data_IF_576354114048
#
_entry.id   IF_576354114048
#
_cell.length_a   1.000
_cell.length_b   1.000
_cell.length_c   1.000
_cell.angle_alpha   90.00
_cell.angle_beta   90.00
_cell.angle_gamma   90.00
#
_symmetry.space_group_name_H-M   'P 1'
#
loop_
_entity.id
_entity.type
_entity.pdbx_description
1 polymer ?
2 non-polymer ?
3 non-polymer ?
4 water ?
#
# COMPACT_ATOMS: atom_id res chain seq x y z
N UNK A 3 21.04 -13.93 5.77
CA UNK A 3 19.90 -13.76 6.66
C UNK A 3 19.66 -14.98 7.54
N UNK A 4 19.17 -14.74 8.74
CA UNK A 4 18.69 -15.84 9.60
C UNK A 4 17.60 -16.64 8.88
N UNK A 5 17.37 -17.89 9.26
CA UNK A 5 16.26 -18.65 8.71
C UNK A 5 14.94 -18.04 9.15
N UNK A 6 13.93 -17.95 8.26
CA UNK A 6 12.59 -17.56 8.73
C UNK A 6 12.13 -18.55 9.80
N UNK A 7 11.33 -18.02 10.73
CA UNK A 7 10.83 -18.77 11.88
C UNK A 7 9.35 -19.08 11.67
N UNK A 8 9.02 -20.26 11.16
CA UNK A 8 7.62 -20.59 10.89
C UNK A 8 6.81 -20.75 12.16
N UNK A 9 7.39 -21.26 13.24
CA UNK A 9 6.65 -21.38 14.50
C UNK A 9 6.26 -19.98 14.98
N UNK A 10 7.18 -19.04 14.86
CA UNK A 10 6.91 -17.62 15.22
C UNK A 10 5.82 -17.06 14.30
N UNK A 11 5.92 -17.30 13.01
CA UNK A 11 4.86 -16.83 12.10
C UNK A 11 3.51 -17.40 12.49
N UNK A 12 3.46 -18.71 12.79
CA UNK A 12 2.22 -19.36 13.19
C UNK A 12 1.63 -18.65 14.41
N UNK A 13 2.44 -18.32 15.39
CA UNK A 13 2.03 -17.65 16.62
C UNK A 13 1.48 -16.27 16.29
N UNK A 14 2.10 -15.55 15.37
CA UNK A 14 1.59 -14.24 14.99
C UNK A 14 0.18 -14.33 14.43
N UNK A 15 0.00 -15.28 13.49
CA UNK A 15 -1.33 -15.40 12.89
C UNK A 15 -2.36 -15.80 13.93
N UNK A 16 -1.98 -16.71 14.82
CA UNK A 16 -2.94 -17.13 15.87
C UNK A 16 -3.32 -15.98 16.78
N UNK A 17 -2.33 -15.15 17.12
CA UNK A 17 -2.61 -13.98 17.92
C UNK A 17 -3.55 -13.04 17.17
N UNK A 18 -3.30 -12.82 15.88
CA UNK A 18 -4.17 -11.91 15.12
C UNK A 18 -5.60 -12.40 15.14
N UNK A 19 -5.82 -13.71 15.00
CA UNK A 19 -7.18 -14.25 15.10
C UNK A 19 -7.77 -13.96 16.47
N UNK A 20 -6.98 -14.14 17.53
CA UNK A 20 -7.48 -13.92 18.90
C UNK A 20 -7.85 -12.47 19.11
N UNK A 21 -7.35 -11.55 18.32
CA UNK A 21 -7.59 -10.12 18.44
C UNK A 21 -8.69 -9.65 17.49
N UNK A 22 -9.24 -10.50 16.65
CA UNK A 22 -10.38 -10.15 15.84
C UNK A 22 -10.23 -10.28 14.36
N UNK A 23 -9.08 -10.72 13.84
CA UNK A 23 -8.97 -10.99 12.41
C UNK A 23 -9.71 -12.25 12.09
N UNK A 24 -10.66 -12.28 11.14
CA UNK A 24 -11.24 -13.58 10.77
C UNK A 24 -10.22 -14.55 10.22
N UNK A 25 -9.28 -14.03 9.44
CA UNK A 25 -8.22 -14.78 8.82
C UNK A 25 -6.97 -13.98 8.75
N UNK A 26 -5.85 -14.69 8.70
CA UNK A 26 -4.55 -14.04 8.60
C UNK A 26 -3.59 -15.00 7.90
N UNK A 27 -2.69 -14.49 7.11
CA UNK A 27 -1.82 -15.33 6.33
C UNK A 27 -0.54 -14.62 5.96
N UNK A 28 0.47 -15.37 5.56
CA UNK A 28 1.79 -14.85 5.24
C UNK A 28 2.49 -15.78 4.25
N UNK A 29 3.20 -15.17 3.30
CA UNK A 29 4.07 -15.89 2.39
C UNK A 29 5.44 -15.27 2.41
N UNK A 30 6.48 -16.07 2.55
CA UNK A 30 7.85 -15.64 2.45
C UNK A 30 8.46 -16.32 1.20
N UNK A 31 9.11 -15.55 0.36
CA UNK A 31 9.96 -16.11 -0.69
C UNK A 31 11.38 -15.88 -0.21
N UNK A 32 12.00 -16.95 0.29
CA UNK A 32 13.35 -16.90 0.84
C UNK A 32 14.33 -17.42 -0.18
N UNK A 33 14.74 -16.57 -1.12
CA UNK A 33 15.70 -16.91 -2.15
C UNK A 33 15.38 -18.21 -2.82
N UNK A 34 14.10 -18.39 -3.19
CA UNK A 34 13.70 -19.56 -3.90
C UNK A 34 13.09 -20.68 -3.09
N UNK A 35 13.07 -20.54 -1.77
CA UNK A 35 12.37 -21.50 -0.93
C UNK A 35 11.17 -20.78 -0.33
N UNK A 36 9.98 -21.35 -0.48
CA UNK A 36 8.73 -20.70 -0.06
C UNK A 36 8.35 -21.14 1.34
N UNK A 37 7.88 -20.15 2.10
CA UNK A 37 7.20 -20.38 3.39
C UNK A 37 5.77 -19.85 3.26
N UNK A 38 4.77 -20.63 3.66
CA UNK A 38 3.39 -20.16 3.51
C UNK A 38 2.54 -20.70 4.65
N UNK A 39 1.86 -19.79 5.34
CA UNK A 39 1.02 -20.13 6.47
C UNK A 39 -0.26 -19.29 6.42
N UNK A 40 -1.34 -19.87 6.89
CA UNK A 40 -2.60 -19.19 6.96
C UNK A 40 -3.41 -19.78 8.12
N UNK A 41 -4.26 -18.97 8.74
CA UNK A 41 -5.17 -19.45 9.76
C UNK A 41 -6.48 -18.70 9.62
N UNK A 42 -7.59 -19.40 9.85
CA UNK A 42 -8.89 -18.78 9.85
C UNK A 42 -9.53 -18.75 8.47
N UNK A 43 -10.45 -17.77 8.35
CA UNK A 43 -11.45 -17.80 7.29
C UNK A 43 -11.33 -16.59 6.35
N UNK A 44 -11.50 -16.88 5.07
CA UNK A 44 -11.67 -15.88 4.03
C UNK A 44 -13.07 -15.28 4.07
N UNK A 45 -14.07 -16.11 4.41
CA UNK A 45 -15.46 -15.68 4.46
C UNK A 45 -15.97 -16.24 5.79
N UNK A 46 -16.28 -15.31 6.70
CA UNK A 46 -16.65 -15.71 8.05
C UNK A 46 -18.10 -16.21 8.15
N UNK A 47 -18.92 -15.91 7.15
CA UNK A 47 -20.29 -16.34 7.14
C UNK A 47 -20.40 -17.74 6.55
N UNK A 48 -19.65 -18.04 5.49
CA UNK A 48 -19.66 -19.36 4.90
C UNK A 48 -18.65 -20.30 5.54
N UNK A 49 -17.63 -19.77 6.24
CA UNK A 49 -16.61 -20.56 6.82
C UNK A 49 -15.47 -20.97 5.90
N UNK A 50 -15.49 -20.51 4.67
CA UNK A 50 -14.40 -20.83 3.75
C UNK A 50 -13.05 -20.40 4.30
N UNK A 51 -12.09 -21.31 4.31
CA UNK A 51 -10.78 -21.05 4.86
C UNK A 51 -10.01 -20.03 4.00
N UNK A 52 -9.23 -19.18 4.68
CA UNK A 52 -8.28 -18.30 3.97
C UNK A 52 -7.08 -19.09 3.56
N UNK A 53 -6.49 -18.69 2.46
CA UNK A 53 -5.29 -19.32 1.93
C UNK A 53 -4.37 -18.29 1.29
N UNK A 54 -3.09 -18.59 1.20
CA UNK A 54 -2.14 -17.61 0.70
C UNK A 54 -2.32 -17.34 -0.81
N UNK A 55 -3.14 -18.06 -1.53
CA UNK A 55 -3.45 -17.77 -2.90
C UNK A 55 -4.67 -16.85 -3.08
N UNK A 56 -5.38 -16.49 -1.99
CA UNK A 56 -6.53 -15.63 -2.09
C UNK A 56 -6.13 -14.21 -2.45
N UNK A 57 -6.81 -13.66 -3.46
CA UNK A 57 -6.59 -12.25 -3.81
C UNK A 57 -7.19 -11.35 -2.75
N UNK A 58 -6.67 -10.14 -2.67
CA UNK A 58 -7.10 -9.20 -1.65
C UNK A 58 -6.78 -7.76 -2.09
N UNK A 59 -7.36 -6.78 -1.41
CA UNK A 59 -7.09 -5.37 -1.65
C UNK A 59 -5.86 -4.94 -0.87
N UNK A 60 -4.85 -4.44 -1.59
CA UNK A 60 -3.55 -4.10 -0.98
C UNK A 60 -3.49 -2.72 -0.38
N UNK A 61 -4.56 -1.93 -0.57
CA UNK A 61 -4.62 -0.58 0.00
C UNK A 61 -3.43 0.24 -0.39
N UNK A 62 -2.84 0.92 0.59
CA UNK A 62 -1.78 1.89 0.33
C UNK A 62 -0.50 1.28 -0.21
N UNK A 63 -0.36 -0.05 -0.30
CA UNK A 63 0.76 -0.62 -1.07
C UNK A 63 0.72 -0.09 -2.50
N UNK A 64 -0.47 0.29 -2.98
CA UNK A 64 -0.63 0.88 -4.29
C UNK A 64 0.31 2.05 -4.53
N UNK A 65 0.66 2.80 -3.47
CA UNK A 65 1.54 3.93 -3.66
C UNK A 65 2.87 3.52 -4.27
N UNK A 66 3.39 2.34 -3.93
CA UNK A 66 4.66 1.88 -4.53
C UNK A 66 4.50 1.61 -6.01
N UNK A 67 3.36 1.09 -6.43
CA UNK A 67 3.10 0.90 -7.86
C UNK A 67 3.07 2.25 -8.60
N UNK A 68 2.34 3.21 -8.02
CA UNK A 68 2.31 4.55 -8.60
C UNK A 68 3.70 5.17 -8.65
N UNK A 69 4.48 5.01 -7.61
CA UNK A 69 5.84 5.55 -7.57
C UNK A 69 6.71 4.92 -8.64
N UNK A 70 6.61 3.62 -8.84
CA UNK A 70 7.40 3.00 -9.90
C UNK A 70 7.07 3.58 -11.25
N UNK A 71 5.79 3.78 -11.55
CA UNK A 71 5.41 4.40 -12.83
C UNK A 71 6.03 5.80 -12.95
N UNK A 72 5.87 6.63 -11.92
CA UNK A 72 6.44 7.98 -11.97
C UNK A 72 7.94 7.94 -12.16
N UNK A 73 8.65 7.06 -11.49
CA UNK A 73 10.10 6.99 -11.61
C UNK A 73 10.54 6.51 -12.99
N UNK A 74 9.75 5.63 -13.62
CA UNK A 74 10.04 5.31 -14.99
C UNK A 74 9.84 6.52 -15.90
N UNK A 75 8.84 7.34 -15.62
CA UNK A 75 8.66 8.57 -16.38
C UNK A 75 9.83 9.51 -16.19
N UNK A 76 10.45 9.53 -15.02
CA UNK A 76 11.67 10.30 -14.79
C UNK A 76 12.78 9.73 -15.70
N UNK A 77 12.96 8.43 -15.68
CA UNK A 77 13.98 7.79 -16.54
C UNK A 77 13.79 8.15 -18.00
N UNK A 78 12.54 8.29 -18.45
CA UNK A 78 12.24 8.59 -19.84
C UNK A 78 12.31 10.07 -20.15
N UNK A 79 12.56 10.91 -19.16
CA UNK A 79 12.71 12.32 -19.42
C UNK A 79 11.41 13.08 -19.45
N UNK A 80 10.33 12.49 -18.98
CA UNK A 80 9.02 13.07 -19.02
C UNK A 80 8.60 13.78 -17.74
N UNK A 81 9.37 13.60 -16.69
CA UNK A 81 9.06 14.08 -15.36
C UNK A 81 10.37 14.47 -14.65
N UNK A 82 10.34 15.61 -13.98
CA UNK A 82 11.46 16.06 -13.16
C UNK A 82 10.99 16.07 -11.72
N UNK A 83 11.62 15.33 -10.85
CA UNK A 83 11.17 15.24 -9.45
C UNK A 83 11.19 16.58 -8.74
N UNK A 84 12.07 17.53 -9.15
CA UNK A 84 12.14 18.81 -8.48
C UNK A 84 11.37 19.90 -9.16
N UNK A 85 10.62 19.59 -10.22
CA UNK A 85 9.68 20.52 -10.79
C UNK A 85 8.45 20.62 -9.90
N UNK A 86 7.80 21.80 -9.95
CA UNK A 86 6.54 22.04 -9.30
C UNK A 86 5.44 21.17 -9.87
N UNK A 87 4.58 20.65 -9.00
CA UNK A 87 3.39 19.95 -9.49
C UNK A 87 2.62 20.80 -10.50
N UNK A 88 2.47 22.10 -10.18
CA UNK A 88 1.69 22.99 -11.02
C UNK A 88 2.33 23.25 -12.38
N UNK A 89 3.59 22.89 -12.57
CA UNK A 89 4.13 22.99 -13.93
C UNK A 89 3.46 22.00 -14.86
N UNK A 90 3.15 20.80 -14.35
CA UNK A 90 2.51 19.76 -15.12
C UNK A 90 0.97 19.79 -15.09
N UNK A 91 0.43 20.31 -14.00
CA UNK A 91 -1.02 20.34 -13.75
C UNK A 91 -1.31 21.78 -13.39
N UNK A 92 -1.33 22.68 -14.38
CA UNK A 92 -1.45 24.10 -14.03
C UNK A 92 -2.68 24.38 -13.22
N UNK A 93 -2.49 25.20 -12.20
CA UNK A 93 -3.48 25.63 -11.27
C UNK A 93 -3.98 24.62 -10.29
N UNK A 94 -3.36 23.46 -10.19
CA UNK A 94 -3.91 22.43 -9.32
C UNK A 94 -3.79 22.79 -7.87
N UNK A 95 -2.61 23.20 -7.44
CA UNK A 95 -2.34 23.40 -6.05
C UNK A 95 -2.19 24.90 -5.77
N UNK A 96 -2.48 25.30 -4.53
CA UNK A 96 -2.35 26.71 -4.13
C UNK A 96 -0.92 27.24 -4.11
N UNK A 97 0.06 26.34 -4.03
CA UNK A 97 1.44 26.76 -3.87
C UNK A 97 2.27 26.16 -5.00
N UNK A 98 2.82 26.99 -5.85
CA UNK A 98 3.73 26.60 -6.93
C UNK A 98 5.01 25.97 -6.41
N UNK A 99 5.38 26.16 -5.17
CA UNK A 99 6.64 25.59 -4.68
C UNK A 99 6.53 24.15 -4.35
N UNK A 100 5.34 23.55 -4.30
CA UNK A 100 5.20 22.15 -3.98
C UNK A 100 5.63 21.33 -5.17
N UNK A 101 6.65 20.46 -4.94
CA UNK A 101 7.25 19.69 -6.01
C UNK A 101 6.80 18.24 -6.01
N UNK A 102 7.07 17.58 -7.14
CA UNK A 102 6.76 16.18 -7.28
C UNK A 102 7.44 15.35 -6.21
N UNK A 103 8.73 15.62 -5.93
CA UNK A 103 9.45 14.86 -4.92
C UNK A 103 8.80 15.01 -3.55
N UNK A 104 8.37 16.23 -3.23
CA UNK A 104 7.68 16.44 -1.96
C UNK A 104 6.39 15.66 -1.88
N UNK A 105 5.60 15.65 -2.95
CA UNK A 105 4.37 14.85 -2.91
C UNK A 105 4.68 13.39 -2.70
N UNK A 106 5.68 12.86 -3.44
CA UNK A 106 5.92 11.43 -3.36
C UNK A 106 6.48 10.95 -2.03
N UNK A 107 7.01 11.87 -1.23
CA UNK A 107 7.60 11.59 0.07
C UNK A 107 6.75 12.08 1.24
N UNK A 108 5.51 12.51 0.94
CA UNK A 108 4.59 12.99 1.99
C UNK A 108 5.15 14.19 2.73
N UNK A 109 5.80 15.10 2.00
CA UNK A 109 6.34 16.35 2.54
C UNK A 109 5.66 17.55 1.91
N UNK A 110 4.49 17.41 1.28
CA UNK A 110 3.87 18.48 0.56
C UNK A 110 3.03 19.46 1.36
N UNK A 111 2.61 19.02 2.55
CA UNK A 111 1.63 19.73 3.33
C UNK A 111 0.21 19.57 2.96
N UNK A 112 -0.10 18.80 1.92
CA UNK A 112 -1.49 18.68 1.47
C UNK A 112 -2.34 17.93 2.48
N UNK A 113 -3.46 18.52 2.86
CA UNK A 113 -4.35 17.89 3.85
C UNK A 113 -4.90 16.59 3.33
N UNK A 114 -4.95 15.59 4.20
CA UNK A 114 -5.48 14.28 3.85
C UNK A 114 -7.03 14.30 4.00
N UNK A 115 -7.72 14.36 2.88
CA UNK A 115 -9.19 14.38 2.80
C UNK A 115 -9.82 13.17 3.48
N UNK A 116 -9.09 12.07 3.59
CA UNK A 116 -9.71 10.90 4.23
C UNK A 116 -9.97 11.17 5.72
N UNK A 117 -9.34 12.17 6.34
CA UNK A 117 -9.69 12.49 7.73
C UNK A 117 -11.13 12.99 7.81
N UNK A 118 -11.63 13.60 6.77
CA UNK A 118 -13.01 14.03 6.74
C UNK A 118 -13.86 12.78 6.46
N UNK A 119 -13.47 11.97 5.49
CA UNK A 119 -14.31 10.86 5.07
C UNK A 119 -14.55 9.81 6.12
N UNK A 120 -13.53 9.51 6.89
CA UNK A 120 -13.55 8.35 7.77
C UNK A 120 -13.44 8.75 9.24
N UNK A 121 -13.91 9.97 9.59
CA UNK A 121 -14.03 10.40 11.00
C UNK A 121 -14.76 9.33 11.80
N UNK A 122 -15.80 8.75 11.22
CA UNK A 122 -16.54 7.60 11.76
C UNK A 122 -16.33 6.44 10.77
N UNK A 123 -15.81 5.32 11.24
CA UNK A 123 -15.31 4.29 10.33
C UNK A 123 -16.40 3.69 9.45
N UNK A 124 -17.41 3.10 10.06
CA UNK A 124 -18.43 2.41 9.25
C UNK A 124 -19.30 3.39 8.51
N UNK A 125 -19.82 4.46 9.11
CA UNK A 125 -20.57 5.45 8.32
C UNK A 125 -19.77 6.01 7.16
N UNK A 126 -18.48 6.26 7.36
CA UNK A 126 -17.65 6.78 6.28
C UNK A 126 -17.52 5.79 5.17
N UNK A 127 -17.32 4.51 5.48
CA UNK A 127 -17.29 3.48 4.48
C UNK A 127 -18.59 3.44 3.70
N UNK A 128 -19.70 3.45 4.41
CA UNK A 128 -21.00 3.43 3.75
C UNK A 128 -21.20 4.64 2.85
N UNK A 129 -20.60 5.76 3.21
CA UNK A 129 -20.67 6.96 2.38
C UNK A 129 -19.90 6.82 1.06
N UNK A 130 -18.70 6.29 1.09
CA UNK A 130 -17.81 6.30 -0.06
C UNK A 130 -17.88 5.04 -0.89
N UNK A 131 -18.34 3.92 -0.35
CA UNK A 131 -18.04 2.64 -0.96
C UNK A 131 -18.56 2.51 -2.39
N UNK A 132 -19.67 3.15 -2.69
CA UNK A 132 -20.33 3.06 -3.98
C UNK A 132 -20.29 4.39 -4.71
N UNK A 133 -19.36 5.27 -4.37
CA UNK A 133 -19.17 6.52 -5.08
C UNK A 133 -17.99 6.39 -6.05
N UNK A 134 -18.11 7.19 -7.10
CA UNK A 134 -17.04 7.34 -8.10
C UNK A 134 -16.59 8.80 -8.07
N UNK A 135 -15.37 9.05 -7.73
CA UNK A 135 -14.77 10.36 -7.71
C UNK A 135 -13.82 10.53 -8.87
N UNK A 136 -13.73 11.77 -9.40
CA UNK A 136 -12.61 12.09 -10.25
C UNK A 136 -11.41 12.38 -9.38
N UNK A 137 -10.21 12.37 -10.00
CA UNK A 137 -9.02 12.82 -9.27
C UNK A 137 -9.22 14.26 -8.76
N UNK A 138 -9.70 15.11 -9.64
CA UNK A 138 -9.93 16.51 -9.26
C UNK A 138 -10.88 16.61 -8.08
N UNK A 139 -11.92 15.80 -8.00
CA UNK A 139 -12.84 15.85 -6.88
C UNK A 139 -12.08 15.70 -5.56
N UNK A 140 -11.16 14.73 -5.51
CA UNK A 140 -10.41 14.41 -4.30
C UNK A 140 -9.46 15.55 -3.96
N UNK A 141 -8.77 16.11 -4.95
CA UNK A 141 -7.92 17.26 -4.71
C UNK A 141 -8.75 18.42 -4.14
N UNK A 142 -9.90 18.69 -4.72
CA UNK A 142 -10.76 19.78 -4.20
C UNK A 142 -11.12 19.54 -2.77
N UNK A 143 -11.43 18.30 -2.37
CA UNK A 143 -11.75 18.01 -0.98
C UNK A 143 -10.58 18.33 -0.08
N UNK A 144 -9.36 17.97 -0.48
CA UNK A 144 -8.18 18.34 0.30
C UNK A 144 -8.05 19.86 0.47
N UNK A 145 -8.26 20.55 -0.66
CA UNK A 145 -7.97 21.99 -0.73
C UNK A 145 -9.05 22.79 -0.02
N UNK A 146 -10.11 22.19 0.46
CA UNK A 146 -11.02 22.88 1.41
C UNK A 146 -10.29 23.23 2.68
N UNK A 147 -9.16 22.60 2.95
CA UNK A 147 -8.35 22.82 4.15
C UNK A 147 -7.03 23.45 3.71
N UNK A 148 -6.48 24.21 4.66
CA UNK A 148 -5.15 24.72 4.40
C UNK A 148 -4.11 23.64 4.41
N UNK A 149 -2.98 23.92 3.80
CA UNK A 149 -1.87 22.99 3.96
C UNK A 149 -1.49 22.97 5.43
N UNK A 150 -0.88 21.87 5.81
CA UNK A 150 -0.52 21.55 7.19
C UNK A 150 0.92 21.91 7.54
N UNK A 151 1.74 22.19 6.55
CA UNK A 151 3.14 22.58 6.72
C UNK A 151 3.61 23.21 5.43
N UNK A 152 4.75 23.89 5.53
CA UNK A 152 5.37 24.49 4.36
C UNK A 152 5.90 23.43 3.43
N UNK A 153 6.07 23.70 2.12
CA UNK A 153 6.53 22.68 1.17
C UNK A 153 7.85 22.06 1.60
N UNK A 154 7.88 20.73 1.69
CA UNK A 154 9.05 19.96 1.96
C UNK A 154 9.38 19.88 3.44
N UNK A 155 8.66 20.61 4.33
CA UNK A 155 9.12 20.88 5.67
C UNK A 155 8.98 19.75 6.67
N UNK A 156 8.06 18.84 6.49
CA UNK A 156 7.67 17.86 7.46
C UNK A 156 7.06 16.66 6.76
N UNK A 157 7.25 15.50 7.34
CA UNK A 157 6.57 14.29 6.91
C UNK A 157 5.18 14.30 7.50
N UNK A 158 4.19 14.12 6.69
CA UNK A 158 2.81 13.95 7.11
C UNK A 158 2.10 13.12 6.06
N UNK A 159 1.82 11.87 6.38
CA UNK A 159 1.25 10.98 5.40
C UNK A 159 -0.05 11.54 4.86
N UNK A 160 -0.23 11.57 3.56
CA UNK A 160 -1.49 12.02 3.00
C UNK A 160 -1.81 11.27 1.72
N UNK A 161 -3.00 10.70 1.67
CA UNK A 161 -3.53 10.10 0.47
C UNK A 161 -3.57 11.06 -0.69
N UNK A 162 -3.81 12.34 -0.41
CA UNK A 162 -3.89 13.37 -1.46
C UNK A 162 -2.63 13.33 -2.31
N UNK A 163 -1.46 13.05 -1.72
CA UNK A 163 -0.23 13.04 -2.49
C UNK A 163 -0.28 12.03 -3.62
N UNK A 164 -0.85 10.86 -3.39
CA UNK A 164 -0.85 9.84 -4.43
C UNK A 164 -2.11 9.92 -5.30
N UNK A 165 -3.09 10.73 -4.95
CA UNK A 165 -4.07 11.23 -5.92
C UNK A 165 -3.36 12.12 -6.93
N UNK A 166 -2.54 13.08 -6.46
CA UNK A 166 -1.73 13.88 -7.37
C UNK A 166 -0.92 12.99 -8.27
N UNK A 167 -0.30 11.93 -7.69
CA UNK A 167 0.52 11.01 -8.48
C UNK A 167 -0.26 10.45 -9.65
N UNK A 168 -1.50 9.98 -9.40
CA UNK A 168 -2.29 9.44 -10.50
C UNK A 168 -2.66 10.45 -11.54
N UNK A 169 -2.95 11.68 -11.13
CA UNK A 169 -3.23 12.74 -12.10
C UNK A 169 -2.03 13.03 -12.95
N UNK A 170 -0.85 13.00 -12.36
CA UNK A 170 0.38 13.24 -13.10
C UNK A 170 0.61 12.11 -14.11
N UNK A 171 0.45 10.87 -13.67
CA UNK A 171 0.60 9.75 -14.59
C UNK A 171 -0.32 9.91 -15.80
N UNK A 172 -1.60 10.16 -15.54
CA UNK A 172 -2.54 10.19 -16.63
C UNK A 172 -2.30 11.37 -17.54
N UNK A 173 -1.97 12.54 -16.98
CA UNK A 173 -1.67 13.69 -17.85
C UNK A 173 -0.47 13.46 -18.73
N UNK A 174 0.62 13.03 -18.12
CA UNK A 174 1.90 12.97 -18.84
C UNK A 174 1.90 11.83 -19.86
N UNK A 175 1.18 10.75 -19.61
CA UNK A 175 1.19 9.62 -20.52
C UNK A 175 0.04 9.62 -21.50
N UNK A 176 -1.06 10.30 -21.18
CA UNK A 176 -2.27 10.25 -21.97
C UNK A 176 -3.05 8.94 -21.83
N UNK A 177 -2.68 8.14 -20.82
CA UNK A 177 -3.30 6.85 -20.62
C UNK A 177 -3.87 6.78 -19.21
N UNK A 178 -4.75 5.81 -18.97
CA UNK A 178 -5.21 5.58 -17.62
C UNK A 178 -4.14 4.97 -16.73
N UNK A 179 -4.27 5.13 -15.43
CA UNK A 179 -3.35 4.46 -14.52
C UNK A 179 -3.45 2.95 -14.70
N UNK A 180 -4.61 2.39 -14.95
CA UNK A 180 -4.69 0.96 -15.14
C UNK A 180 -3.78 0.51 -16.28
N UNK A 181 -3.83 1.22 -17.42
CA UNK A 181 -3.00 0.90 -18.56
C UNK A 181 -1.51 0.99 -18.21
N UNK A 182 -1.14 2.03 -17.50
CA UNK A 182 0.27 2.21 -17.15
C UNK A 182 0.75 1.14 -16.17
N UNK A 183 -0.05 0.80 -15.17
CA UNK A 183 0.34 -0.26 -14.26
C UNK A 183 0.48 -1.57 -15.05
N UNK A 184 -0.48 -1.84 -15.95
CA UNK A 184 -0.44 -3.11 -16.72
C UNK A 184 0.79 -3.19 -17.55
N UNK A 185 1.08 -2.13 -18.32
CA UNK A 185 2.16 -2.20 -19.29
C UNK A 185 3.55 -2.11 -18.64
N UNK A 186 3.65 -1.37 -17.57
CA UNK A 186 4.95 -1.12 -16.95
C UNK A 186 5.30 -2.07 -15.83
N UNK A 187 4.30 -2.72 -15.25
CA UNK A 187 4.52 -3.52 -14.04
C UNK A 187 3.87 -4.91 -14.17
N UNK A 188 2.55 -4.95 -14.32
CA UNK A 188 1.88 -6.24 -14.19
C UNK A 188 2.29 -7.20 -15.30
N UNK A 189 2.29 -6.74 -16.53
CA UNK A 189 2.66 -7.64 -17.63
C UNK A 189 4.11 -7.97 -17.56
N UNK A 190 5.07 -7.04 -17.46
CA UNK A 190 6.47 -7.44 -17.45
C UNK A 190 6.83 -8.40 -16.31
N UNK A 191 6.22 -8.28 -15.16
CA UNK A 191 6.52 -9.20 -14.05
C UNK A 191 5.60 -10.40 -14.00
N UNK A 192 4.67 -10.51 -14.94
CA UNK A 192 3.72 -11.60 -14.98
C UNK A 192 2.95 -11.76 -13.68
N UNK A 193 2.38 -10.63 -13.23
CA UNK A 193 1.62 -10.59 -11.99
C UNK A 193 0.17 -10.98 -12.25
N UNK A 194 -0.06 -12.31 -12.37
CA UNK A 194 -1.34 -12.86 -12.81
C UNK A 194 -2.46 -12.72 -11.80
N UNK A 195 -2.15 -12.36 -10.57
CA UNK A 195 -3.16 -12.11 -9.56
C UNK A 195 -3.38 -10.64 -9.27
N UNK A 196 -2.79 -9.75 -10.10
CA UNK A 196 -2.76 -8.31 -9.77
C UNK A 196 -3.58 -7.54 -10.77
N UNK A 197 -4.42 -6.67 -10.27
CA UNK A 197 -5.39 -5.95 -11.04
C UNK A 197 -5.61 -4.55 -10.53
N UNK A 198 -6.07 -3.68 -11.44
CA UNK A 198 -6.57 -2.34 -11.11
C UNK A 198 -7.85 -2.19 -11.89
N UNK A 199 -8.97 -2.35 -11.24
CA UNK A 199 -10.27 -2.44 -11.89
C UNK A 199 -11.17 -1.25 -11.60
N UNK A 200 -10.70 -0.27 -10.91
CA UNK A 200 -11.52 0.88 -10.51
C UNK A 200 -12.32 1.40 -11.69
N UNK A 201 -13.58 1.71 -11.51
CA UNK A 201 -14.38 1.67 -10.29
C UNK A 201 -15.17 0.39 -10.06
N UNK A 202 -14.82 -0.70 -10.72
CA UNK A 202 -15.52 -1.95 -10.47
C UNK A 202 -15.34 -2.36 -9.02
N UNK A 203 -16.36 -2.93 -8.44
CA UNK A 203 -16.42 -3.35 -7.05
C UNK A 203 -16.12 -4.83 -6.85
N UNK A 204 -16.10 -5.63 -7.91
CA UNK A 204 -15.83 -7.05 -7.83
C UNK A 204 -14.34 -7.30 -7.75
N UNK A 205 -13.94 -8.26 -6.89
CA UNK A 205 -12.56 -8.76 -6.89
C UNK A 205 -12.49 -9.98 -7.77
N UNK A 206 -11.72 -9.95 -8.85
CA UNK A 206 -11.71 -11.12 -9.75
C UNK A 206 -11.15 -12.35 -9.09
N UNK A 207 -11.79 -13.48 -9.34
CA UNK A 207 -11.30 -14.79 -8.87
C UNK A 207 -11.44 -14.93 -7.36
N UNK A 208 -10.87 -16.04 -6.86
CA UNK A 208 -11.00 -16.38 -5.47
C UNK A 208 -10.29 -15.37 -4.59
N UNK A 209 -10.98 -14.89 -3.58
CA UNK A 209 -10.46 -13.78 -2.78
C UNK A 209 -10.86 -13.93 -1.34
N UNK A 210 -10.09 -13.29 -0.49
CA UNK A 210 -10.46 -13.08 0.90
C UNK A 210 -11.51 -11.99 0.94
N UNK A 211 -12.58 -12.18 1.70
CA UNK A 211 -13.48 -11.08 2.01
C UNK A 211 -12.82 -10.23 3.05
N UNK A 212 -13.17 -8.94 3.04
CA UNK A 212 -12.69 -7.99 4.02
C UNK A 212 -13.73 -7.70 5.07
N UNK A 213 -13.33 -7.54 6.31
CA UNK A 213 -14.23 -7.31 7.39
C UNK A 213 -13.80 -6.08 8.18
N UNK A 214 -14.61 -5.05 8.06
CA UNK A 214 -14.34 -3.77 8.72
C UNK A 214 -14.80 -3.86 10.17
N UNK A 215 -13.88 -3.56 11.08
CA UNK A 215 -14.20 -3.54 12.50
C UNK A 215 -14.86 -2.22 12.81
N UNK A 216 -16.01 -2.22 13.48
CA UNK A 216 -16.67 -0.95 13.82
C UNK A 216 -15.91 -0.22 14.91
N UNK A 217 -16.19 1.08 15.02
CA UNK A 217 -15.58 1.86 16.11
C UNK A 217 -16.02 1.46 17.49
N UNK A 218 -17.19 0.88 17.61
CA UNK A 218 -17.68 0.44 18.94
C UNK A 218 -17.07 -0.89 19.31
N UNK A 219 -16.38 -0.97 20.43
CA UNK A 219 -15.74 -2.19 20.87
C UNK A 219 -16.82 -3.28 20.93
N UNK A 220 -16.46 -4.46 20.44
CA UNK A 220 -17.35 -5.61 20.45
C UNK A 220 -18.42 -5.60 19.36
N UNK A 221 -18.50 -4.57 18.52
CA UNK A 221 -19.53 -4.50 17.51
C UNK A 221 -19.35 -5.52 16.44
N UNK A 222 -20.47 -5.85 15.77
CA UNK A 222 -20.50 -6.81 14.67
C UNK A 222 -19.65 -6.31 13.51
N UNK A 223 -18.92 -7.21 12.87
CA UNK A 223 -18.10 -6.89 11.71
C UNK A 223 -18.99 -6.61 10.50
N UNK A 224 -18.47 -5.73 9.65
CA UNK A 224 -19.15 -5.32 8.41
C UNK A 224 -18.36 -5.88 7.23
N UNK A 225 -19.02 -6.57 6.31
CA UNK A 225 -18.37 -7.06 5.09
C UNK A 225 -18.07 -5.87 4.21
N UNK A 226 -16.81 -5.56 4.00
CA UNK A 226 -16.37 -4.42 3.22
C UNK A 226 -15.66 -4.80 1.93
N UNK A 227 -15.84 -6.07 1.52
CA UNK A 227 -15.14 -6.60 0.35
C UNK A 227 -15.31 -5.78 -0.91
N UNK A 228 -16.56 -5.47 -1.22
CA UNK A 228 -16.90 -4.93 -2.54
C UNK A 228 -17.13 -3.43 -2.43
N UNK A 229 -16.24 -2.66 -3.02
CA UNK A 229 -16.31 -1.21 -3.00
C UNK A 229 -15.52 -0.72 -4.22
N UNK A 230 -15.76 0.55 -4.57
CA UNK A 230 -15.06 1.12 -5.75
C UNK A 230 -13.61 1.41 -5.44
N UNK A 231 -13.30 1.72 -4.18
CA UNK A 231 -12.00 2.25 -3.78
C UNK A 231 -11.72 3.55 -4.54
N UNK A 232 -12.78 4.24 -4.96
CA UNK A 232 -12.59 5.47 -5.75
C UNK A 232 -12.04 6.60 -4.91
N UNK A 233 -12.24 6.51 -3.58
CA UNK A 233 -11.68 7.49 -2.65
C UNK A 233 -10.15 7.44 -2.64
N UNK A 234 -9.53 6.37 -3.13
CA UNK A 234 -8.08 6.22 -3.09
C UNK A 234 -7.45 6.12 -4.48
N UNK A 235 -7.98 5.29 -5.39
CA UNK A 235 -7.45 5.18 -6.78
C UNK A 235 -5.97 4.91 -6.75
N UNK A 236 -5.14 5.77 -7.31
CA UNK A 236 -3.67 5.56 -7.36
C UNK A 236 -3.00 5.67 -6.01
N UNK A 237 -3.70 5.99 -4.95
CA UNK A 237 -3.22 5.90 -3.59
C UNK A 237 -3.61 4.58 -2.91
N UNK A 238 -4.49 3.77 -3.49
CA UNK A 238 -4.96 2.58 -2.74
C UNK A 238 -5.77 1.50 -3.41
N UNK A 239 -6.02 1.47 -4.72
CA UNK A 239 -7.01 0.54 -5.27
C UNK A 239 -6.47 -0.71 -5.93
N UNK A 240 -5.17 -1.04 -5.87
CA UNK A 240 -4.68 -2.29 -6.49
C UNK A 240 -5.18 -3.50 -5.70
N UNK A 241 -5.47 -4.57 -6.47
CA UNK A 241 -5.77 -5.91 -5.98
C UNK A 241 -4.56 -6.79 -6.27
N UNK A 242 -4.16 -7.65 -5.33
CA UNK A 242 -3.03 -8.53 -5.62
C UNK A 242 -3.10 -9.78 -4.74
N UNK A 243 -1.98 -10.46 -4.69
CA UNK A 243 -1.79 -11.67 -3.91
C UNK A 243 -0.46 -11.61 -3.19
N UNK A 244 -0.26 -12.51 -2.23
CA UNK A 244 1.02 -12.58 -1.53
C UNK A 244 2.15 -12.91 -2.49
N UNK A 245 1.93 -13.84 -3.40
CA UNK A 245 3.00 -14.19 -4.35
C UNK A 245 3.36 -12.99 -5.19
N UNK A 246 2.35 -12.25 -5.72
CA UNK A 246 2.63 -11.17 -6.61
C UNK A 246 3.26 -9.98 -5.91
N UNK A 247 2.88 -9.66 -4.67
CA UNK A 247 3.55 -8.57 -3.99
C UNK A 247 5.00 -8.96 -3.67
N UNK A 248 5.26 -10.21 -3.33
CA UNK A 248 6.62 -10.67 -3.14
C UNK A 248 7.42 -10.48 -4.44
N UNK A 249 6.85 -10.90 -5.55
CA UNK A 249 7.53 -10.72 -6.85
C UNK A 249 7.83 -9.25 -7.09
N UNK A 250 6.84 -8.39 -6.89
CA UNK A 250 6.97 -6.96 -7.14
C UNK A 250 8.09 -6.33 -6.31
N UNK A 251 8.05 -6.51 -4.98
CA UNK A 251 9.06 -5.83 -4.18
C UNK A 251 10.45 -6.46 -4.38
N UNK A 252 10.51 -7.77 -4.66
CA UNK A 252 11.81 -8.34 -4.99
C UNK A 252 12.38 -7.74 -6.28
N UNK A 253 11.52 -7.58 -7.30
CA UNK A 253 11.94 -6.99 -8.56
C UNK A 253 12.38 -5.52 -8.36
N UNK A 254 11.64 -4.79 -7.53
CA UNK A 254 12.02 -3.39 -7.24
C UNK A 254 13.41 -3.33 -6.63
N UNK A 255 13.59 -4.06 -5.52
CA UNK A 255 14.82 -3.88 -4.74
C UNK A 255 16.00 -4.45 -5.51
N UNK A 256 15.80 -5.45 -6.35
CA UNK A 256 16.88 -6.05 -7.12
C UNK A 256 17.20 -5.29 -8.38
N UNK A 257 16.52 -4.18 -8.65
CA UNK A 257 16.93 -3.29 -9.72
C UNK A 257 16.23 -3.49 -11.02
N UNK A 258 15.11 -4.17 -11.08
CA UNK A 258 14.48 -4.54 -12.34
C UNK A 258 13.45 -3.56 -12.85
N UNK A 259 13.05 -2.56 -12.07
CA UNK A 259 11.91 -1.73 -12.45
C UNK A 259 12.24 -0.30 -12.83
N UNK A 260 13.48 0.11 -12.76
CA UNK A 260 13.87 1.49 -13.07
C UNK A 260 15.37 1.55 -13.11
N UNK A 261 15.92 2.70 -13.49
CA UNK A 261 17.38 2.84 -13.44
C UNK A 261 17.91 2.83 -12.01
N UNK A 262 19.21 2.52 -11.89
CA UNK A 262 19.83 2.62 -10.59
C UNK A 262 19.66 4.00 -9.99
N UNK A 263 19.81 5.04 -10.81
CA UNK A 263 19.71 6.41 -10.32
C UNK A 263 18.33 6.64 -9.69
N UNK A 264 17.27 6.19 -10.35
CA UNK A 264 15.95 6.44 -9.82
C UNK A 264 15.65 5.57 -8.60
N UNK A 265 16.16 4.34 -8.52
CA UNK A 265 15.99 3.57 -7.30
C UNK A 265 16.66 4.25 -6.14
N UNK A 266 17.84 4.87 -6.38
CA UNK A 266 18.51 5.59 -5.34
C UNK A 266 17.67 6.78 -4.86
N UNK A 267 17.02 7.48 -5.78
CA UNK A 267 16.12 8.56 -5.37
C UNK A 267 14.96 8.04 -4.54
N UNK A 268 14.44 6.89 -4.94
CA UNK A 268 13.34 6.26 -4.23
C UNK A 268 13.66 5.92 -2.80
N UNK A 269 14.93 5.64 -2.50
CA UNK A 269 15.42 5.29 -1.21
C UNK A 269 16.11 6.42 -0.44
N UNK A 270 15.82 7.65 -0.83
CA UNK A 270 16.30 8.79 -0.01
C UNK A 270 15.30 8.95 1.13
N UNK A 271 15.69 8.55 2.33
CA UNK A 271 14.72 8.41 3.40
C UNK A 271 14.42 9.72 4.15
N UNK A 272 13.15 10.03 4.28
CA UNK A 272 12.61 11.02 5.18
C UNK A 272 12.31 10.30 6.50
N UNK A 273 12.80 10.80 7.63
CA UNK A 273 12.58 10.15 8.90
C UNK A 273 11.11 10.12 9.26
N UNK A 274 10.60 8.94 9.66
CA UNK A 274 9.23 8.78 10.19
C UNK A 274 9.30 8.62 11.73
N UNK A 275 10.17 7.71 12.16
CA UNK A 275 10.51 7.58 13.59
C UNK A 275 11.89 6.95 13.66
N UNK A 276 12.32 6.61 14.87
CA UNK A 276 13.71 6.15 14.98
C UNK A 276 13.93 4.81 14.33
N UNK A 277 12.92 4.09 13.88
CA UNK A 277 13.09 2.79 13.21
C UNK A 277 12.39 2.77 11.86
N UNK A 278 11.97 3.90 11.30
CA UNK A 278 11.24 3.93 10.05
C UNK A 278 11.53 5.17 9.23
N UNK A 279 11.56 5.00 7.92
CA UNK A 279 11.67 6.07 6.95
C UNK A 279 10.69 5.95 5.82
N UNK A 280 10.52 7.03 5.08
CA UNK A 280 9.69 7.07 3.89
C UNK A 280 10.52 7.65 2.75
N UNK A 281 10.56 7.00 1.63
CA UNK A 281 11.33 7.41 0.47
C UNK A 281 10.41 8.11 -0.51
N UNK A 282 10.32 7.55 -1.74
CA UNK A 282 9.34 8.03 -2.72
C UNK A 282 8.37 6.86 -2.98
N UNK A 283 7.23 6.92 -2.28
CA UNK A 283 6.30 5.81 -2.35
C UNK A 283 6.85 4.50 -1.88
N UNK A 284 7.69 4.51 -0.84
CA UNK A 284 8.41 3.36 -0.33
C UNK A 284 8.69 3.57 1.14
N UNK A 285 8.61 2.53 1.91
CA UNK A 285 8.88 2.57 3.35
C UNK A 285 10.09 1.74 3.70
N UNK A 286 10.79 2.19 4.73
CA UNK A 286 11.84 1.43 5.38
C UNK A 286 11.43 1.11 6.80
N UNK A 287 11.58 -0.16 7.21
CA UNK A 287 11.40 -0.57 8.61
C UNK A 287 12.66 -1.21 9.11
N UNK A 288 13.13 -0.75 10.27
CA UNK A 288 14.31 -1.29 10.92
C UNK A 288 13.90 -2.33 11.96
N UNK A 289 14.35 -3.55 11.77
CA UNK A 289 13.93 -4.66 12.64
C UNK A 289 14.86 -4.85 13.80
N UNK A 290 14.37 -5.57 14.79
CA UNK A 290 15.05 -5.67 16.08
C UNK A 290 16.46 -6.23 15.95
N UNK A 291 16.64 -7.05 14.96
CA UNK A 291 17.91 -7.72 14.85
C UNK A 291 18.89 -6.94 14.01
N UNK A 292 18.60 -5.68 13.65
CA UNK A 292 19.54 -4.84 12.94
C UNK A 292 19.52 -5.04 11.44
N UNK A 293 18.44 -5.58 10.93
CA UNK A 293 18.12 -5.69 9.52
C UNK A 293 17.13 -4.60 9.17
N UNK A 294 17.25 -3.93 8.03
CA UNK A 294 16.19 -3.08 7.50
C UNK A 294 15.53 -3.79 6.30
N UNK A 295 14.23 -3.52 6.20
CA UNK A 295 13.46 -4.04 5.06
C UNK A 295 12.65 -2.94 4.43
N UNK A 296 12.21 -3.16 3.20
CA UNK A 296 11.80 -2.09 2.29
C UNK A 296 10.54 -2.50 1.58
N UNK A 297 9.54 -1.65 1.54
CA UNK A 297 8.28 -2.01 0.93
C UNK A 297 7.18 -1.10 1.31
N UNK A 298 5.99 -1.63 1.61
CA UNK A 298 4.91 -0.69 2.00
C UNK A 298 3.89 -1.51 2.81
N UNK A 299 3.21 -0.81 3.68
CA UNK A 299 2.00 -1.29 4.32
C UNK A 299 0.78 -0.92 3.52
N UNK A 300 -0.29 -1.62 3.79
CA UNK A 300 -1.56 -1.33 3.21
C UNK A 300 -2.66 -1.39 4.24
N UNK A 301 -3.49 -0.39 4.20
CA UNK A 301 -4.70 -0.43 4.87
C UNK A 301 -5.73 0.02 3.81
N UNK A 302 -6.86 -0.56 3.85
CA UNK A 302 -8.10 -0.27 3.15
C UNK A 302 -9.19 -1.01 3.88
N UNK A 303 -10.45 -0.64 3.76
CA UNK A 303 -11.44 -1.22 4.66
C UNK A 303 -11.52 -2.75 4.55
N UNK A 304 -11.27 -3.39 5.69
CA UNK A 304 -11.29 -4.83 5.81
C UNK A 304 -9.99 -5.56 5.49
N UNK A 305 -8.92 -4.86 5.14
CA UNK A 305 -7.66 -5.53 4.79
C UNK A 305 -6.42 -4.79 5.31
N UNK A 306 -5.59 -5.49 6.04
CA UNK A 306 -4.29 -5.00 6.47
C UNK A 306 -3.18 -5.83 5.81
N UNK A 307 -2.26 -5.13 5.14
CA UNK A 307 -1.14 -5.74 4.41
C UNK A 307 0.18 -5.21 4.92
N UNK A 308 1.15 -6.11 5.00
CA UNK A 308 2.55 -5.76 5.07
C UNK A 308 3.26 -6.43 3.91
N UNK A 309 4.02 -5.68 3.10
CA UNK A 309 4.78 -6.28 1.98
C UNK A 309 6.15 -5.66 1.95
N UNK A 310 7.18 -6.43 2.34
CA UNK A 310 8.54 -5.92 2.49
C UNK A 310 9.56 -6.92 1.98
N UNK A 311 10.69 -6.41 1.51
CA UNK A 311 11.76 -7.20 0.99
C UNK A 311 13.10 -6.73 1.58
N UNK A 312 14.06 -7.61 1.59
CA UNK A 312 15.43 -7.25 1.93
C UNK A 312 16.02 -6.33 0.85
N UNK A 313 17.16 -5.70 1.18
CA UNK A 313 17.73 -4.65 0.36
C UNK A 313 18.07 -5.17 -1.03
N UNK A 314 18.48 -6.44 -1.15
CA UNK A 314 18.82 -7.02 -2.46
C UNK A 314 17.65 -7.76 -3.09
N UNK A 315 16.46 -7.71 -2.46
CA UNK A 315 15.28 -8.37 -2.97
C UNK A 315 15.26 -9.88 -2.84
N UNK A 316 16.29 -10.49 -2.24
CA UNK A 316 16.34 -11.94 -2.22
C UNK A 316 15.36 -12.59 -1.26
N UNK A 317 14.95 -11.89 -0.21
CA UNK A 317 13.88 -12.38 0.66
C UNK A 317 12.77 -11.36 0.65
N UNK A 318 11.55 -11.81 0.41
CA UNK A 318 10.38 -10.94 0.45
C UNK A 318 9.29 -11.63 1.26
N UNK A 319 8.45 -10.82 1.91
CA UNK A 319 7.39 -11.28 2.77
C UNK A 319 6.16 -10.44 2.52
N UNK A 320 5.00 -11.10 2.40
CA UNK A 320 3.73 -10.41 2.36
C UNK A 320 2.78 -11.08 3.32
N UNK A 321 2.21 -10.29 4.22
CA UNK A 321 1.26 -10.74 5.24
C UNK A 321 -0.04 -9.97 5.05
N UNK A 322 -1.15 -10.65 5.31
CA UNK A 322 -2.49 -10.09 5.14
C UNK A 322 -3.36 -10.60 6.30
N UNK A 323 -4.09 -9.67 6.92
CA UNK A 323 -5.19 -10.01 7.81
C UNK A 323 -6.46 -9.36 7.20
N UNK A 324 -7.54 -10.10 7.12
CA UNK A 324 -8.75 -9.55 6.49
C UNK A 324 -9.69 -8.87 7.46
N UNK A 325 -9.07 -7.96 8.25
CA UNK A 325 -9.84 -6.93 8.95
C UNK A 325 -9.07 -5.63 8.84
N UNK A 326 -9.77 -4.54 9.23
CA UNK A 326 -9.10 -3.27 9.44
C UNK A 326 -9.82 -2.54 10.57
N UNK A 327 -9.34 -1.37 10.90
CA UNK A 327 -9.80 -0.60 12.07
C UNK A 327 -9.66 -1.43 13.34
N UNK A 328 -8.52 -2.10 13.47
CA UNK A 328 -8.20 -2.92 14.62
C UNK A 328 -6.73 -2.84 14.87
N UNK A 329 -6.33 -1.83 15.67
CA UNK A 329 -4.91 -1.61 15.85
C UNK A 329 -4.19 -2.75 16.50
N UNK A 330 -4.85 -3.54 17.34
CA UNK A 330 -4.17 -4.73 17.87
C UNK A 330 -3.75 -5.66 16.76
N UNK A 331 -4.65 -5.92 15.84
CA UNK A 331 -4.31 -6.78 14.69
C UNK A 331 -3.23 -6.14 13.86
N UNK A 332 -3.31 -4.86 13.58
CA UNK A 332 -2.32 -4.18 12.76
C UNK A 332 -0.94 -4.32 13.39
N UNK A 333 -0.85 -4.10 14.68
CA UNK A 333 0.42 -4.20 15.37
C UNK A 333 0.93 -5.61 15.39
N UNK A 334 0.03 -6.56 15.65
CA UNK A 334 0.47 -7.97 15.66
C UNK A 334 1.01 -8.38 14.30
N UNK A 335 0.34 -8.00 13.23
CA UNK A 335 0.76 -8.46 11.90
C UNK A 335 2.16 -7.93 11.55
N UNK A 336 2.58 -6.79 12.10
CA UNK A 336 3.91 -6.32 11.86
C UNK A 336 4.96 -7.30 12.34
N UNK A 337 4.61 -8.13 13.33
CA UNK A 337 5.54 -9.10 13.88
C UNK A 337 5.93 -10.17 12.87
N UNK A 338 5.14 -10.33 11.80
CA UNK A 338 5.55 -11.26 10.74
C UNK A 338 6.89 -10.87 10.19
N UNK A 339 7.25 -9.59 10.15
CA UNK A 339 8.53 -9.18 9.60
C UNK A 339 9.68 -9.64 10.47
N UNK A 340 9.50 -9.57 11.79
CA UNK A 340 10.46 -10.06 12.76
C UNK A 340 10.67 -11.54 12.53
N UNK A 341 9.60 -12.32 12.54
CA UNK A 341 9.79 -13.77 12.42
C UNK A 341 10.38 -14.15 11.10
N UNK A 342 9.99 -13.47 10.00
CA UNK A 342 10.42 -13.86 8.66
C UNK A 342 11.85 -13.45 8.36
N UNK A 343 12.30 -12.28 8.87
CA UNK A 343 13.63 -11.77 8.59
C UNK A 343 14.62 -12.04 9.74
N UNK A 344 14.24 -11.80 10.97
CA UNK A 344 15.12 -11.98 12.10
C UNK A 344 15.19 -13.43 12.58
N UNK A 345 14.14 -14.22 12.32
CA UNK A 345 14.12 -15.60 12.75
C UNK A 345 13.90 -15.81 14.22
N UNK A 346 14.20 -17.03 14.65
CA UNK A 346 14.08 -17.41 16.03
C UNK A 346 15.05 -16.61 16.91
N UNK A 347 14.64 -16.25 18.09
CA UNK A 347 15.56 -15.78 19.14
C UNK A 347 16.80 -16.64 19.35
#
# INVERSE_FOLDING_TARGET
ADLPAPDDTGLQAVLHTALSQGAPGAMVRVDDNGTIHQLSEGVADRATGRAITTTDRFRVGSVTKSFSAVVLLQLVDEGKLDLDASVNTYLPGLLPDDRITVRQVMSHRSGLYDYTNDMFAQTVPGFESVRNKVFSYQDLITLSLKHGVTNAPGAAYSYSNTNFVVAGMLIEKLTGHSVATEYQNRIFTPLNLTDTFYVHPDTVIPGTHANGYLTPDEAGGALVDSTEQTVSWAQSAGAVISSTQDLDTFFSALMSGQLMSAAQLAQMQQWTTVNSTQGYGLGLRRRDLSCGISVYGHTGTVQGYYTYAFASKDGKRSVTALANTSNNVNVLNTMARTLESAFCGKPTT
#
